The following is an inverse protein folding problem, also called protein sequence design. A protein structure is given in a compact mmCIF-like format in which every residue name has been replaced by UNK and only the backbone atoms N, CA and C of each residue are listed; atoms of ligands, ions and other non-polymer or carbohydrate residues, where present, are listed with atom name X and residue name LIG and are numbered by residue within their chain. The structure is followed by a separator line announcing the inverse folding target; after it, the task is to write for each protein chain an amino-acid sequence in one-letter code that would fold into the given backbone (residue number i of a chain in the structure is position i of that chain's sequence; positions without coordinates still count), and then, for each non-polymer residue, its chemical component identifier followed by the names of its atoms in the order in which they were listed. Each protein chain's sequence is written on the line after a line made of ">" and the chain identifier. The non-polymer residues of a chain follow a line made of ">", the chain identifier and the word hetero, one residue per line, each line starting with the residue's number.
data_IF_818444277895
#
_entry.id   IF_818444277895
#
_cell.length_a   1.000
_cell.length_b   1.000
_cell.length_c   1.000
_cell.angle_alpha   90.00
_cell.angle_beta   90.00
_cell.angle_gamma   90.00
#
_symmetry.space_group_name_H-M   'P 1'
#
loop_
_entity.id
_entity.type
_entity.pdbx_description
1 polymer ?
#
# COMPACT_ATOMS: atom_id res chain seq x y z
N UNK A 1 -70.38 -31.35 -0.02
CA UNK A 1 -69.49 -31.65 0.19
C UNK A 1 -68.43 -30.47 -0.69
N UNK A 2 -67.88 -29.47 -0.22
CA UNK A 2 -67.30 -28.23 -0.64
C UNK A 2 -65.33 -28.52 -0.27
N UNK A 3 -64.94 -29.39 -1.50
CA UNK A 3 -63.28 -29.30 -1.37
C UNK A 3 -62.27 -27.90 -1.17
N UNK A 4 -61.79 -28.09 -0.52
CA UNK A 4 -61.14 -26.73 0.38
C UNK A 4 -59.51 -27.11 -1.00
N UNK A 5 -58.98 -26.67 -1.83
CA UNK A 5 -57.94 -26.88 -2.39
C UNK A 5 -57.09 -25.65 -1.55
N UNK A 6 -56.18 -26.06 -0.85
CA UNK A 6 -55.21 -25.30 -0.46
C UNK A 6 -53.59 -25.31 -0.90
N UNK A 7 -53.35 -23.91 -1.61
CA UNK A 7 -52.37 -23.73 -2.33
C UNK A 7 -51.17 -23.33 -1.19
N UNK A 8 -50.53 -24.40 -1.11
CA UNK A 8 -49.15 -24.00 -0.12
C UNK A 8 -48.07 -23.29 -1.31
N UNK A 9 -48.09 -21.70 -0.98
CA UNK A 9 -46.52 -21.08 -1.95
C UNK A 9 -45.28 -21.03 -1.17
N UNK A 10 -44.74 -22.36 -2.04
CA UNK A 10 -43.13 -22.13 -1.35
C UNK A 10 -42.13 -21.04 -1.68
N UNK A 11 -42.47 -20.12 -1.12
CA UNK A 11 -41.91 -18.79 -1.07
C UNK A 11 -39.66 -19.40 -0.84
N UNK A 12 -39.29 -19.46 -2.01
CA UNK A 12 -37.92 -20.10 -2.24
C UNK A 12 -37.53 -18.68 -2.27
N UNK A 13 -36.68 -18.21 -1.14
CA UNK A 13 -35.72 -17.08 -0.29
C UNK A 13 -34.58 -17.61 -1.48
N UNK A 14 -34.16 -16.97 -2.59
CA UNK A 14 -33.49 -16.69 -2.98
C UNK A 14 -31.97 -15.78 -1.99
N UNK A 15 -31.64 -16.23 -1.08
CA UNK A 15 -30.80 -15.33 -0.61
C UNK A 15 -29.96 -15.31 -1.76
N UNK A 16 -29.06 -13.90 -1.70
CA UNK A 16 -28.54 -13.12 -3.05
C UNK A 16 -27.52 -13.18 -1.90
N UNK A 17 -26.33 -14.02 -1.76
CA UNK A 17 -25.00 -14.40 -1.30
C UNK A 17 -24.48 -12.92 -1.99
N UNK A 18 -24.22 -11.50 -1.65
CA UNK A 18 -23.53 -10.68 -1.74
C UNK A 18 -21.89 -10.83 -1.89
N UNK A 19 -21.22 -11.40 -2.85
CA UNK A 19 -19.96 -11.61 -3.20
C UNK A 19 -19.36 -10.46 -1.98
N UNK A 20 -18.15 -11.39 -1.38
CA UNK A 20 -17.51 -10.34 -0.36
C UNK A 20 -16.49 -9.74 -1.50
N UNK A 21 -16.32 -8.57 -0.59
CA UNK A 21 -15.08 -7.62 -1.13
C UNK A 21 -14.16 -7.19 -0.64
N UNK A 22 -13.24 -6.64 -0.77
CA UNK A 22 -11.91 -5.81 0.25
C UNK A 22 -11.64 -4.53 -0.34
N UNK A 23 -11.61 -3.74 0.27
CA UNK A 23 -11.11 -2.00 -0.64
C UNK A 23 -9.46 -2.26 0.62
N UNK A 24 -8.33 -2.49 -0.84
CA UNK A 24 -7.12 -2.03 -0.13
C UNK A 24 -6.86 -0.31 -0.87
N UNK A 25 -6.29 0.19 0.26
CA UNK A 25 -5.74 1.59 -0.14
C UNK A 25 -3.99 1.72 0.14
N UNK A 26 -3.59 2.08 -0.95
CA UNK A 26 -1.94 2.14 -0.84
C UNK A 26 -1.64 3.75 -0.99
N UNK A 27 -0.55 4.24 -0.20
CA UNK A 27 0.00 5.58 -0.37
C UNK A 27 1.43 5.43 -0.66
N UNK A 28 2.20 6.27 -1.32
CA UNK A 28 3.42 6.39 -1.68
C UNK A 28 4.42 6.62 0.35
N UNK A 29 5.13 8.03 0.22
CA UNK A 29 6.26 7.65 0.64
C UNK A 29 5.63 8.60 1.91
N UNK A 30 6.04 8.48 3.41
CA UNK A 30 5.58 9.20 4.45
C UNK A 30 6.68 9.51 5.05
N UNK A 31 7.37 10.99 4.54
CA UNK A 31 8.65 11.45 4.45
C UNK A 31 8.47 12.82 5.78
N UNK A 32 9.35 12.80 6.48
CA UNK A 32 9.79 13.88 7.67
C UNK A 32 10.88 14.76 7.51
N UNK A 33 10.91 15.95 6.68
CA UNK A 33 11.72 16.77 6.28
C UNK A 33 12.01 17.89 7.88
N UNK A 34 12.84 18.60 7.37
CA UNK A 34 13.03 19.34 8.92
C UNK A 34 12.07 20.64 8.79
N UNK A 35 11.43 21.38 7.79
CA UNK A 35 10.73 22.21 7.40
C UNK A 35 9.23 21.70 8.02
N UNK A 36 9.01 20.35 7.89
CA UNK A 36 7.65 19.67 8.33
C UNK A 36 7.64 19.65 10.19
N UNK A 37 9.06 18.90 10.18
CA UNK A 37 9.11 19.25 11.68
C UNK A 37 8.53 20.31 12.79
N UNK A 38 9.53 21.33 11.62
CA UNK A 38 9.45 22.63 12.77
C UNK A 38 7.85 23.47 12.27
N UNK A 39 7.26 23.00 11.35
CA UNK A 39 5.93 23.74 10.87
C UNK A 39 5.10 23.21 11.78
N UNK A 40 4.82 21.30 12.35
CA UNK A 40 4.06 20.76 12.99
C UNK A 40 4.36 21.06 14.57
N UNK A 41 5.43 21.92 14.53
CA UNK A 41 5.99 22.46 16.74
C UNK A 41 4.65 23.34 17.08
N UNK A 42 4.17 22.99 18.02
CA UNK A 42 2.87 23.80 19.01
C UNK A 42 4.20 24.88 19.90
N UNK A 43 3.70 25.70 20.42
CA UNK A 43 4.16 26.73 21.03
C UNK A 43 4.73 25.84 22.54
N UNK A 44 3.96 25.22 23.30
CA UNK A 44 4.50 24.04 24.27
C UNK A 44 4.87 23.17 24.46
N UNK A 45 6.52 23.03 22.73
CA UNK A 45 7.38 22.53 22.00
C UNK A 45 6.68 21.09 21.96
N UNK A 46 5.71 20.96 21.82
CA UNK A 46 4.82 19.39 21.34
C UNK A 46 5.08 19.20 19.95
N UNK A 47 4.48 18.40 19.22
CA UNK A 47 4.01 18.04 17.92
C UNK A 47 2.78 17.75 17.58
N UNK A 48 2.09 18.89 16.48
CA UNK A 48 0.74 18.38 15.96
C UNK A 48 0.82 17.92 14.60
N UNK A 49 0.59 16.69 13.95
CA UNK A 49 0.44 16.32 12.67
C UNK A 49 -0.71 16.24 12.27
N UNK A 50 -1.48 16.62 12.95
CA UNK A 50 -3.45 15.94 12.41
C UNK A 50 -3.71 17.24 11.71
N UNK A 51 -3.61 18.06 11.13
CA UNK A 51 -3.53 18.75 10.35
C UNK A 51 -3.17 18.28 8.69
N UNK A 52 -2.57 17.64 8.80
CA UNK A 52 -1.66 17.12 7.27
C UNK A 52 -2.46 16.41 6.62
N UNK A 53 -3.19 15.30 7.28
CA UNK A 53 -3.87 14.26 7.00
C UNK A 53 -5.41 14.79 6.90
N UNK A 54 -5.70 15.80 7.22
CA UNK A 54 -7.39 15.86 7.26
C UNK A 54 -8.32 16.08 6.52
N UNK A 55 -7.81 16.43 5.10
CA UNK A 55 -8.63 16.69 3.82
C UNK A 55 -8.59 14.55 3.51
N UNK A 56 -7.61 13.89 3.43
CA UNK A 56 -7.60 12.89 2.82
C UNK A 56 -7.86 11.63 4.01
N UNK A 57 -7.93 12.21 5.13
CA UNK A 57 -8.67 11.33 6.30
C UNK A 57 -9.94 9.94 6.04
N UNK A 58 -10.74 11.07 5.75
CA UNK A 58 -12.28 10.21 4.86
C UNK A 58 -11.72 9.38 3.71
N UNK A 59 -10.99 9.33 2.81
CA UNK A 59 -10.88 8.13 1.77
C UNK A 59 -9.85 7.83 2.78
N UNK A 60 -9.00 7.36 3.32
CA UNK A 60 -8.17 6.37 3.85
C UNK A 60 -8.58 5.81 4.60
N UNK A 61 -9.80 6.20 6.01
CA UNK A 61 -10.59 5.73 6.85
C UNK A 61 -11.92 4.30 5.91
N UNK A 62 -12.03 5.10 4.80
CA UNK A 62 -12.92 4.19 3.97
C UNK A 62 -12.74 2.44 3.74
N UNK A 63 -11.12 3.04 3.19
CA UNK A 63 -10.39 1.19 3.22
C UNK A 63 -10.77 0.40 3.77
N UNK A 64 -10.55 -0.93 3.47
CA UNK A 64 -10.93 -1.90 4.65
C UNK A 64 -9.63 -2.21 5.21
N UNK A 65 -8.23 -1.97 4.40
CA UNK A 65 -7.27 -1.93 4.83
C UNK A 65 -6.08 -0.64 3.69
N UNK A 66 -5.26 0.35 4.79
CA UNK A 66 -5.17 1.41 4.17
C UNK A 66 -3.45 0.88 4.88
N UNK A 67 -2.60 1.68 3.76
CA UNK A 67 -1.14 1.13 3.81
C UNK A 67 -0.12 2.33 3.14
N UNK A 68 0.89 2.39 4.11
CA UNK A 68 1.73 3.50 3.86
C UNK A 68 3.35 3.03 4.12
N UNK A 69 4.32 3.47 2.92
CA UNK A 69 5.57 3.45 3.01
C UNK A 69 6.27 4.47 4.01
N UNK A 70 6.63 3.81 5.33
CA UNK A 70 6.74 4.69 6.28
C UNK A 70 8.60 5.01 5.70
N UNK A 71 8.34 5.90 5.13
CA UNK A 71 10.23 6.63 4.68
C UNK A 71 10.77 7.00 5.77
N UNK A 72 10.95 7.36 6.91
CA UNK A 72 11.63 8.05 8.08
C UNK A 72 11.58 6.68 9.30
N UNK A 73 12.98 7.03 10.02
CA UNK A 73 13.11 6.57 11.52
C UNK A 73 12.26 7.29 12.41
N UNK A 74 11.86 6.63 13.58
CA UNK A 74 11.27 7.12 14.82
C UNK A 74 12.54 7.09 16.07
N UNK A 75 13.46 7.35 15.28
CA UNK A 75 14.79 7.22 16.01
C UNK A 75 14.82 8.12 17.57
N UNK A 76 14.01 8.89 18.01
CA UNK A 76 14.08 9.48 19.31
C UNK A 76 14.75 10.92 18.82
N UNK A 77 14.94 12.14 19.85
CA UNK A 77 15.68 12.75 19.93
C UNK A 77 17.12 13.08 19.63
N UNK A 78 18.06 13.52 18.78
CA UNK A 78 17.54 14.98 17.99
C UNK A 78 16.55 14.56 17.01
N UNK A 79 15.35 15.34 16.97
CA UNK A 79 14.22 15.07 15.74
C UNK A 79 15.67 15.71 14.72
N UNK A 80 15.57 14.95 13.13
CA UNK A 80 15.67 15.51 11.98
C UNK A 80 15.48 15.27 10.36
N UNK A 81 15.85 15.96 9.65
CA UNK A 81 15.03 15.79 8.67
C UNK A 81 16.34 15.06 7.79
N UNK A 82 16.30 15.21 6.08
CA UNK A 82 17.56 14.73 5.33
C UNK A 82 18.85 15.52 6.15
N UNK A 83 20.14 14.27 5.57
CA UNK A 83 19.37 13.12 5.28
C UNK A 83 19.57 11.91 6.04
N UNK A 84 19.42 12.11 7.00
CA UNK A 84 18.84 10.90 8.19
C UNK A 84 18.20 10.99 9.23
N UNK A 85 16.58 11.00 8.70
CA UNK A 85 15.60 10.95 9.22
C UNK A 85 15.14 10.77 10.62
N UNK A 86 14.51 11.68 12.07
CA UNK A 86 14.46 10.95 12.76
C UNK A 86 13.42 11.81 12.92
N UNK A 87 12.12 11.42 13.09
CA UNK A 87 10.76 11.98 13.28
C UNK A 87 10.17 12.02 14.71
N UNK A 88 9.36 13.18 15.09
CA UNK A 88 8.50 12.72 16.55
C UNK A 88 7.53 11.63 16.24
N UNK A 89 7.40 10.93 17.35
CA UNK A 89 6.42 10.37 17.35
C UNK A 89 4.58 10.42 17.45
N UNK A 90 4.78 11.99 17.66
CA UNK A 90 3.07 11.92 17.30
C UNK A 90 3.07 12.15 16.34
N UNK A 91 4.47 11.78 14.64
CA UNK A 91 3.88 12.28 13.68
C UNK A 91 3.32 10.47 13.21
N UNK A 92 3.95 9.77 14.07
CA UNK A 92 3.44 7.94 13.75
C UNK A 92 1.77 7.95 14.36
N UNK A 93 1.40 8.74 15.26
CA UNK A 93 0.23 8.78 15.58
C UNK A 93 -0.71 9.45 15.00
N UNK A 94 -0.15 10.78 14.38
CA UNK A 94 -0.84 11.02 13.11
C UNK A 94 -1.54 10.47 12.06
N UNK A 95 -0.27 9.19 11.83
CA UNK A 95 -0.91 8.54 10.62
C UNK A 95 -1.96 7.81 11.27
N UNK A 96 -1.31 7.06 11.94
CA UNK A 96 -2.46 5.97 12.91
C UNK A 96 -3.82 6.55 12.94
N UNK A 97 -4.32 8.01 13.12
CA UNK A 97 -5.56 8.61 13.78
C UNK A 97 -5.80 9.14 12.01
N UNK A 98 -4.96 9.27 11.16
CA UNK A 98 -5.61 9.02 9.71
C UNK A 98 -6.47 8.09 9.47
N UNK A 99 -6.03 6.45 9.84
CA UNK A 99 -6.44 5.19 9.76
C UNK A 99 -5.58 4.26 8.83
N UNK A 100 -4.89 4.42 8.80
CA UNK A 100 -3.63 3.53 8.38
C UNK A 100 -3.76 2.56 8.98
N UNK A 101 -3.92 0.74 8.36
CA UNK A 101 -3.68 -0.34 9.44
C UNK A 101 -2.21 -0.88 9.02
N UNK A 102 -1.41 -0.44 8.12
CA UNK A 102 -0.46 -1.38 7.82
C UNK A 102 0.91 -0.67 7.66
N UNK A 103 1.66 -0.38 7.77
CA UNK A 103 3.03 0.46 7.62
C UNK A 103 4.20 -0.72 7.23
N UNK A 104 4.67 0.13 5.78
CA UNK A 104 5.91 -0.96 5.00
C UNK A 104 7.03 0.06 5.63
N UNK A 105 7.96 -1.04 6.08
CA UNK A 105 9.54 -0.54 6.57
C UNK A 105 10.66 -0.53 5.74
N UNK A 106 10.90 -1.12 4.95
CA UNK A 106 11.95 -1.68 3.95
C UNK A 106 11.92 -0.79 3.17
N UNK A 107 12.76 0.64 3.63
CA UNK A 107 13.08 1.60 2.37
C UNK A 107 14.56 2.02 2.98
N UNK A 108 14.82 3.09 1.75
CA UNK A 108 16.35 3.38 2.27
C UNK A 108 16.72 3.86 3.23
N UNK A 109 15.51 4.81 3.91
CA UNK A 109 15.45 5.42 5.34
C UNK A 109 15.48 4.45 6.29
N UNK A 110 15.63 3.30 6.55
CA UNK A 110 14.96 2.25 7.37
C UNK A 110 15.97 2.42 8.63
N UNK A 111 17.42 2.75 8.20
CA UNK A 111 18.53 2.74 8.64
C UNK A 111 19.25 4.01 9.21
N UNK A 112 18.77 5.13 8.88
CA UNK A 112 18.87 6.64 9.25
C UNK A 112 19.71 6.67 10.49
N UNK A 113 18.94 6.16 11.63
CA UNK A 113 19.18 5.78 13.04
C UNK A 113 19.61 5.10 13.60
N UNK A 114 20.52 4.28 12.41
CA UNK A 114 21.10 2.98 12.78
C UNK A 114 20.37 1.89 13.20
N UNK A 115 21.14 0.94 14.22
CA UNK A 115 20.47 -0.55 14.77
C UNK A 115 19.46 0.26 15.87
N UNK A 116 19.90 1.23 16.73
CA UNK A 116 18.86 1.83 18.03
C UNK A 116 18.12 2.15 17.32
N UNK A 117 17.86 2.88 16.11
CA UNK A 117 16.64 3.71 15.62
C UNK A 117 15.56 2.90 14.94
N UNK A 118 16.66 1.64 13.98
CA UNK A 118 15.84 0.53 13.73
C UNK A 118 14.91 0.07 14.79
N UNK A 119 15.22 -0.47 15.80
CA UNK A 119 14.40 -1.37 16.70
C UNK A 119 13.43 -0.57 17.67
N UNK A 120 14.43 1.01 17.61
CA UNK A 120 13.01 2.09 18.61
C UNK A 120 11.62 2.37 17.72
N UNK A 121 11.76 2.25 16.59
CA UNK A 121 11.04 2.70 15.26
C UNK A 121 10.01 1.23 15.15
N UNK A 122 10.29 -0.29 15.11
CA UNK A 122 9.52 -1.06 15.45
C UNK A 122 9.00 -0.85 16.82
N UNK A 123 9.44 -0.94 18.03
CA UNK A 123 8.79 -0.42 18.97
C UNK A 123 7.93 0.24 19.27
N UNK A 124 7.70 2.05 18.56
CA UNK A 124 6.64 2.64 18.26
C UNK A 124 5.55 2.43 17.78
N UNK A 125 6.05 1.83 16.51
CA UNK A 125 5.39 1.42 15.97
C UNK A 125 4.03 -0.16 16.35
N UNK A 126 4.61 -1.13 17.30
CA UNK A 126 4.46 -1.85 17.80
C UNK A 126 3.35 -1.43 19.32
N UNK A 127 3.89 -0.03 19.73
CA UNK A 127 2.92 0.35 20.85
C UNK A 127 1.65 0.70 20.23
N UNK A 128 1.59 1.33 19.31
CA UNK A 128 -0.15 1.52 18.32
C UNK A 128 -0.48 0.27 17.62
N UNK A 129 -0.08 -0.53 18.06
CA UNK A 129 -0.39 -2.05 17.35
C UNK A 129 -0.83 -1.86 15.77
N UNK A 130 0.04 -1.51 15.42
CA UNK A 130 -0.03 -1.10 13.85
C UNK A 130 0.88 -2.36 13.31
N UNK A 131 0.14 -3.67 12.73
CA UNK A 131 0.59 -4.37 11.88
C UNK A 131 1.80 -3.72 10.69
N UNK A 132 3.07 -4.36 10.44
CA UNK A 132 4.52 -3.45 9.67
C UNK A 132 5.15 -4.96 9.10
N UNK A 133 5.63 -4.46 7.93
CA UNK A 133 6.21 -5.43 7.30
C UNK A 133 8.06 -5.08 6.99
N UNK A 134 9.08 -5.78 6.67
CA UNK A 134 10.01 -5.09 6.00
C UNK A 134 11.33 -5.21 6.46
N UNK A 135 11.31 -4.47 7.85
CA UNK A 135 12.49 -4.42 9.32
C UNK A 135 11.93 -5.29 10.45
N UNK A 136 12.61 -5.88 10.97
CA UNK A 136 12.90 -6.61 12.11
C UNK A 136 14.31 -7.17 13.04
N UNK A 137 13.68 -6.67 14.21
CA UNK A 137 14.94 -7.14 15.74
C UNK A 137 15.79 -8.14 15.40
N UNK A 138 15.54 -9.51 14.59
CA UNK A 138 16.05 -10.69 14.74
C UNK A 138 15.45 -11.70 13.32
N UNK A 139 16.11 -12.51 12.98
CA UNK A 139 15.80 -13.96 12.09
C UNK A 139 14.49 -14.34 12.93
N UNK A 140 14.28 -14.59 14.15
CA UNK A 140 13.00 -15.35 15.10
C UNK A 140 11.75 -13.77 14.91
N UNK A 141 11.74 -13.32 15.32
CA UNK A 141 10.77 -12.10 14.71
C UNK A 141 10.66 -12.21 12.99
N UNK A 142 11.21 -12.01 12.29
CA UNK A 142 11.08 -11.97 10.88
C UNK A 142 10.25 -13.51 10.56
N UNK A 143 10.84 -14.53 11.09
CA UNK A 143 9.99 -15.93 10.90
C UNK A 143 8.77 -15.65 11.28
N UNK A 144 8.23 -15.08 12.74
CA UNK A 144 7.08 -15.35 13.16
C UNK A 144 5.87 -14.08 13.04
N UNK A 145 6.76 -13.00 12.20
CA UNK A 145 6.08 -11.83 11.44
C UNK A 145 5.32 -11.82 10.12
N UNK A 146 6.57 -12.57 9.31
CA UNK A 146 6.68 -12.55 8.21
C UNK A 146 6.61 -13.89 6.94
N UNK A 147 6.28 -14.42 5.87
CA UNK A 147 4.94 -12.77 5.04
C UNK A 147 4.18 -12.74 6.02
N UNK A 148 3.81 -11.02 5.97
CA UNK A 148 2.58 -9.95 6.34
C UNK A 148 1.23 -10.40 6.24
N UNK A 149 0.56 -11.43 6.87
CA UNK A 149 -1.27 -12.01 6.40
C UNK A 149 -2.18 -11.27 7.58
N UNK A 150 -2.77 -10.34 6.56
CA UNK A 150 -4.10 -9.49 7.25
C UNK A 150 -5.31 -9.87 6.55
N UNK A 151 -6.00 -10.67 8.11
CA UNK A 151 -7.42 -11.21 7.54
C UNK A 151 -8.38 -10.38 7.93
N UNK A 152 -9.19 -10.08 7.41
CA UNK A 152 -10.33 -8.81 7.30
C UNK A 152 -11.13 -9.45 6.67
N UNK A 153 -13.04 -9.26 6.81
CA UNK A 153 -13.54 -9.77 5.62
C UNK A 153 -13.85 -10.71 4.97
N UNK A 154 -13.24 -12.08 5.72
CA UNK A 154 -13.18 -13.48 5.51
C UNK A 154 -11.64 -13.80 4.38
N UNK A 155 -11.21 -12.15 4.06
CA UNK A 155 -10.01 -12.34 2.78
C UNK A 155 -8.88 -12.70 4.05
N UNK A 156 -7.78 -13.12 3.24
CA UNK A 156 -6.14 -12.71 4.15
C UNK A 156 -5.49 -12.86 2.61
N UNK A 157 -5.21 -11.61 2.92
CA UNK A 157 -3.92 -11.10 2.26
C UNK A 157 -2.48 -10.97 2.88
N UNK A 158 -1.59 -11.10 2.02
CA UNK A 158 -0.65 -11.79 1.85
C UNK A 158 0.02 -10.08 1.78
N UNK A 159 1.23 -9.35 2.93
CA UNK A 159 1.86 -8.28 1.64
C UNK A 159 3.21 -8.87 2.14
N UNK A 160 3.82 -8.25 0.88
CA UNK A 160 5.84 -8.56 1.01
C UNK A 160 5.74 -7.25 0.93
N UNK A 161 7.23 -6.70 1.60
CA UNK A 161 7.91 -5.53 1.68
C UNK A 161 9.93 -5.75 1.27
N UNK A 162 10.21 -5.21 0.65
CA UNK A 162 11.45 -5.06 0.10
C UNK A 162 11.86 -3.53 -0.46
N UNK A 163 13.58 -3.36 -0.01
CA UNK A 163 13.72 -2.39 -0.28
C UNK A 163 14.90 -2.50 -1.38
N UNK A 164 15.63 -2.03 -2.23
CA UNK A 164 16.95 -1.54 -3.09
C UNK A 164 18.28 -1.51 -2.12
N UNK A 165 18.09 -1.23 -1.01
CA UNK A 165 19.43 -0.71 -0.36
C UNK A 165 18.63 0.02 1.09
N UNK A 166 19.71 0.87 1.62
CA UNK A 166 19.74 1.41 2.60
C UNK A 166 20.96 2.58 3.13
N UNK A 167 20.97 3.34 1.72
CA UNK A 167 21.54 4.35 1.90
C UNK A 167 23.17 4.11 2.01
N UNK A 168 23.91 2.97 1.89
CA UNK A 168 25.29 2.44 1.84
C UNK A 168 25.45 2.47 3.67
N UNK A 169 24.15 2.37 4.39
CA UNK A 169 24.12 1.82 5.91
C UNK A 169 24.21 0.64 5.57
N UNK A 170 25.62 -0.09 6.81
CA UNK A 170 25.33 -1.78 6.70
C UNK A 170 24.35 -1.72 8.21
N UNK A 171 23.30 -2.77 8.20
CA UNK A 171 21.96 -3.44 8.43
C UNK A 171 23.41 -4.08 10.12
N UNK A 172 23.65 -3.77 11.27
CA UNK A 172 23.87 -4.51 11.90
C UNK A 172 23.28 -5.84 12.89
N UNK A 173 24.02 -6.95 13.06
CA UNK A 173 23.63 -7.93 13.63
C UNK A 173 22.87 -7.87 14.87
N UNK A 174 21.58 -8.22 15.34
CA UNK A 174 21.01 -9.25 14.55
C UNK A 174 19.78 -8.78 13.67
N UNK A 175 19.99 -7.73 13.81
CA UNK A 175 18.45 -7.08 12.83
C UNK A 175 18.55 -7.39 11.52
N UNK A 176 17.36 -7.42 10.79
CA UNK A 176 17.31 -7.63 9.24
C UNK A 176 16.07 -6.80 8.86
N UNK A 177 16.85 -6.21 7.54
CA UNK A 177 15.69 -5.66 6.65
C UNK A 177 15.44 -6.71 5.05
N UNK A 178 14.74 -6.29 4.64
CA UNK A 178 14.43 -7.41 3.73
C UNK A 178 14.62 -6.12 2.25
N UNK A 179 15.87 -7.15 1.64
CA UNK A 179 16.60 -6.25 0.50
C UNK A 179 15.85 -7.42 -0.31
N UNK A 180 15.70 -6.63 -1.68
CA UNK A 180 15.42 -7.34 -3.42
C UNK A 180 16.88 -8.11 -3.57
N UNK A 181 16.35 -9.58 -3.13
CA UNK A 181 17.11 -10.82 -3.34
C UNK A 181 16.28 -11.82 -4.19
N UNK A 182 16.20 -12.22 -5.18
CA UNK A 182 15.55 -12.57 -5.89
C UNK A 182 15.52 -14.49 -5.27
N UNK A 183 16.27 -14.90 -4.48
CA UNK A 183 16.18 -16.23 -4.04
C UNK A 183 15.76 -16.03 -2.14
N UNK A 184 15.76 -14.85 -1.50
CA UNK A 184 14.97 -15.09 -0.42
C UNK A 184 13.11 -14.64 -0.70
N UNK A 185 12.84 -13.39 -1.93
CA UNK A 185 11.52 -13.80 -2.46
C UNK A 185 10.76 -14.66 -2.54
N UNK A 186 12.35 -15.33 -3.41
CA UNK A 186 11.07 -16.68 -3.94
C UNK A 186 10.83 -17.68 -2.25
N UNK A 187 11.64 -17.77 -1.41
CA UNK A 187 11.45 -18.17 -0.12
C UNK A 187 10.28 -17.74 0.45
N UNK A 188 9.65 -16.71 0.49
CA UNK A 188 8.68 -15.81 1.22
C UNK A 188 7.62 -16.02 0.76
N UNK A 189 7.52 -16.12 -0.83
CA UNK A 189 6.41 -16.34 -1.84
C UNK A 189 6.18 -17.76 -1.64
N UNK A 190 6.69 -18.63 -1.52
CA UNK A 190 6.80 -19.83 -1.55
C UNK A 190 5.91 -20.16 0.15
N UNK A 191 6.50 -19.13 1.05
CA UNK A 191 5.56 -19.64 2.31
C UNK A 191 4.45 -18.35 2.27
N UNK A 192 3.76 -17.79 1.52
CA UNK A 192 3.40 -17.14 1.42
C UNK A 192 1.97 -18.12 0.78
N UNK A 193 1.99 -18.82 -0.55
CA UNK A 193 1.70 -19.52 -0.89
C UNK A 193 0.81 -20.58 0.10
N UNK A 194 2.00 -21.22 0.50
CA UNK A 194 1.22 -22.40 1.73
C UNK A 194 0.75 -22.04 2.56
N UNK A 195 0.10 -20.79 2.83
CA UNK A 195 -1.08 -20.31 3.37
C UNK A 195 -2.40 -20.33 2.96
N UNK A 196 -2.41 -20.24 1.40
CA UNK A 196 -3.77 -20.06 0.37
C UNK A 196 -3.99 -18.74 0.58
N UNK A 197 -2.86 -17.40 0.27
CA UNK A 197 -4.07 -16.31 0.90
C UNK A 197 -4.97 -16.03 -0.49
N UNK A 198 -5.71 -14.96 -0.64
CA UNK A 198 -6.65 -14.57 -1.53
C UNK A 198 -5.79 -13.89 -2.53
N UNK A 199 -4.68 -12.63 -1.92
CA UNK A 199 -3.97 -12.13 -2.86
C UNK A 199 -2.47 -12.10 -1.97
N UNK A 200 -1.83 -11.85 -3.16
CA UNK A 200 -0.15 -12.14 -2.11
C UNK A 200 0.18 -10.73 -3.34
N UNK A 201 0.40 -9.52 -2.13
CA UNK A 201 1.12 -8.32 -2.34
C UNK A 201 2.33 -8.21 -2.27
N UNK A 202 3.04 -7.40 -3.30
CA UNK A 202 4.11 -7.12 -3.40
C UNK A 202 4.78 -6.02 -3.55
N UNK A 203 5.16 -4.74 -2.14
CA UNK A 203 5.25 -3.41 -1.88
C UNK A 203 7.13 -3.44 -2.05
N UNK A 204 7.61 -2.55 -3.20
CA UNK A 204 8.53 -2.34 -3.74
C UNK A 204 9.06 -1.24 -3.67
N UNK A 205 10.40 -1.15 -2.63
CA UNK A 205 10.72 0.08 -2.65
C UNK A 205 12.48 -0.01 -3.36
N UNK A 206 12.08 0.82 -4.46
CA UNK A 206 13.07 0.54 -6.17
C UNK A 206 13.33 1.24 -6.70
N UNK A 207 13.90 1.40 -7.84
CA UNK A 207 14.06 2.02 -9.21
C UNK A 207 15.16 3.21 -8.52
N UNK A 208 14.91 4.24 -9.39
CA UNK A 208 15.64 5.49 -9.22
C UNK A 208 14.66 7.07 -9.11
N UNK A 209 15.56 7.71 -8.49
CA UNK A 209 14.91 8.44 -7.68
C UNK A 209 14.89 9.59 -9.07
N UNK A 210 13.78 10.51 -8.94
CA UNK A 210 13.40 11.49 -9.66
C UNK A 210 13.08 10.92 -11.30
N UNK A 211 13.40 9.97 -11.39
CA UNK A 211 12.72 9.13 -12.64
C UNK A 211 11.54 9.06 -13.11
N UNK A 212 10.70 9.21 -13.78
CA UNK A 212 8.95 9.59 -14.08
C UNK A 212 8.65 7.84 -14.72
N UNK A 213 9.50 7.71 -15.21
CA UNK A 213 9.81 6.39 -16.24
C UNK A 213 10.10 5.21 -15.66
N UNK A 214 9.57 4.05 -14.97
CA UNK A 214 10.36 2.73 -14.52
C UNK A 214 11.40 2.22 -15.51
N UNK A 215 12.43 2.04 -14.73
CA UNK A 215 13.56 1.69 -15.55
C UNK A 215 13.54 0.61 -15.52
N UNK A 216 14.44 -0.53 -16.46
CA UNK A 216 14.58 -2.09 -16.94
C UNK A 216 14.72 -2.94 -15.72
N UNK A 217 14.90 -2.61 -14.96
CA UNK A 217 15.50 -3.67 -13.66
C UNK A 217 13.80 -3.56 -12.62
N UNK A 218 12.94 -2.56 -12.75
CA UNK A 218 11.59 -2.70 -12.50
C UNK A 218 10.67 -3.44 -13.49
N UNK A 219 10.57 -3.08 -14.81
CA UNK A 219 10.28 -4.13 -15.17
C UNK A 219 10.05 -5.29 -15.45
N UNK A 220 11.72 -5.87 -15.63
CA UNK A 220 12.06 -7.56 -15.90
C UNK A 220 12.10 -8.28 -13.71
N UNK A 221 12.06 -7.08 -12.98
CA UNK A 221 11.67 -7.82 -11.83
C UNK A 221 9.99 -7.86 -11.54
N UNK A 222 9.17 -6.64 -11.71
CA UNK A 222 7.93 -7.19 -11.91
C UNK A 222 7.12 -8.34 -12.53
N UNK A 223 8.10 -8.40 -13.93
CA UNK A 223 7.74 -9.74 -14.75
C UNK A 223 7.77 -10.94 -14.12
N UNK A 224 9.02 -11.03 -13.27
CA UNK A 224 9.32 -11.84 -12.24
C UNK A 224 8.79 -12.23 -11.72
N UNK A 225 8.38 -11.62 -10.92
CA UNK A 225 7.70 -11.59 -9.36
C UNK A 225 5.92 -11.98 -9.98
N UNK A 226 5.41 -11.79 -11.19
CA UNK A 226 4.09 -12.31 -11.48
C UNK A 226 4.26 -13.76 -11.31
N UNK A 227 5.56 -13.75 -12.76
CA UNK A 227 5.55 -15.19 -12.90
C UNK A 227 5.98 -16.07 -11.59
N UNK A 228 6.38 -16.07 -10.20
CA UNK A 228 6.31 -16.59 -9.26
C UNK A 228 4.64 -16.52 -8.00
N UNK A 229 4.15 -15.83 -8.64
CA UNK A 229 2.57 -16.47 -7.94
C UNK A 229 2.50 -14.91 -7.65
N UNK A 230 3.13 -13.89 -7.53
CA UNK A 230 2.50 -12.49 -6.85
C UNK A 230 1.79 -12.33 -7.56
N UNK A 231 0.33 -11.42 -7.01
CA UNK A 231 -0.78 -10.85 -7.50
C UNK A 231 -0.63 -9.44 -7.68
N UNK A 232 -0.54 -8.72 -7.13
CA UNK A 232 -0.17 -7.58 -7.62
C UNK A 232 1.15 -6.55 -6.84
N UNK A 233 1.53 -5.66 -7.49
CA UNK A 233 2.76 -4.77 -7.05
C UNK A 233 2.62 -3.56 -7.24
N UNK A 234 2.95 -2.74 -6.08
CA UNK A 234 3.01 -1.49 -5.42
C UNK A 234 4.40 -1.08 -5.09
N UNK A 235 4.69 -0.02 -6.14
CA UNK A 235 6.38 0.76 -6.18
C UNK A 235 6.30 1.87 -5.36
N UNK A 236 7.21 2.29 -4.38
CA UNK A 236 7.62 3.01 -3.93
C UNK A 236 8.71 3.90 -4.10
N UNK A 237 9.75 5.00 -3.68
CA UNK A 237 11.57 5.01 -3.66
C UNK A 237 11.43 6.59 -4.45
N UNK A 238 10.96 6.46 -5.95
CA UNK A 238 11.60 7.25 -7.20
C UNK A 238 10.66 9.01 -6.75
N UNK A 239 10.24 8.98 -5.62
CA UNK A 239 9.98 10.19 -5.05
C UNK A 239 8.92 10.96 -6.14
N UNK A 240 8.43 10.35 -7.33
CA UNK A 240 7.72 10.76 -8.43
C UNK A 240 6.66 9.74 -8.48
N UNK A 241 5.78 10.12 -9.37
CA UNK A 241 4.48 8.88 -10.05
C UNK A 241 5.16 8.08 -10.93
N UNK A 242 5.12 7.12 -11.15
CA UNK A 242 5.71 6.34 -11.96
C UNK A 242 3.90 5.82 -12.81
N UNK A 243 3.94 5.35 -13.94
CA UNK A 243 3.09 4.97 -14.69
C UNK A 243 2.68 3.58 -13.59
N UNK A 244 1.10 3.26 -14.19
CA UNK A 244 0.03 2.11 -13.63
C UNK A 244 -0.32 1.34 -14.59
N UNK A 245 -0.23 -0.33 -14.64
CA UNK A 245 -0.81 -1.45 -15.29
C UNK A 245 -1.53 -2.36 -14.35
N UNK A 246 -3.17 -2.36 -15.41
CA UNK A 246 -3.44 -3.40 -14.72
C UNK A 246 -3.58 -4.71 -16.42
N UNK A 247 -2.95 -5.39 -15.70
CA UNK A 247 -2.23 -6.48 -16.66
C UNK A 247 -3.16 -7.50 -17.09
N UNK A 248 -3.55 -8.01 -17.75
CA UNK A 248 -4.52 -9.22 -17.88
C UNK A 248 -3.87 -10.76 -18.30
N UNK A 249 -3.73 -11.86 -17.45
CA UNK A 249 -2.53 -12.90 -17.99
C UNK A 249 -4.24 -13.91 -17.57
N UNK A 250 -4.32 -14.67 -18.60
CA UNK A 250 -5.24 -15.14 -19.00
C UNK A 250 -7.02 -14.72 -18.53
N UNK A 251 -7.58 -15.24 -17.10
CA UNK A 251 -8.66 -15.02 -16.10
C UNK A 251 -8.07 -14.34 -15.07
N UNK A 252 -6.97 -13.73 -14.94
CA UNK A 252 -6.17 -13.34 -13.18
C UNK A 252 -6.11 -11.80 -14.21
N UNK A 253 -6.04 -10.48 -13.22
CA UNK A 253 -5.60 -9.61 -13.50
C UNK A 253 -4.62 -9.22 -12.69
N UNK A 254 -3.85 -8.29 -12.85
CA UNK A 254 -2.15 -7.87 -11.60
C UNK A 254 -2.29 -6.51 -12.15
N UNK A 255 -2.22 -5.60 -10.92
CA UNK A 255 -2.53 -4.23 -10.75
C UNK A 255 -0.80 -4.19 -10.38
N UNK A 256 -0.05 -3.52 -10.93
CA UNK A 256 0.97 -2.88 -11.16
C UNK A 256 1.68 -1.64 -10.96
N UNK A 257 1.84 -1.31 -10.09
CA UNK A 257 2.28 0.33 -9.69
C UNK A 257 3.62 0.75 -9.37
N UNK A 258 3.77 1.50 -10.29
CA UNK A 258 5.81 0.98 -10.42
C UNK A 258 6.18 2.30 -9.44
N UNK A 259 5.84 3.55 -8.82
CA UNK A 259 5.89 4.46 -8.15
C UNK A 259 4.58 5.08 -8.04
N UNK A 260 4.10 5.12 -6.73
CA UNK A 260 3.01 5.89 -5.93
C UNK A 260 3.62 7.43 -5.47
N UNK A 261 4.80 7.85 -5.64
CA UNK A 261 5.00 9.04 -5.41
C UNK A 261 5.24 9.26 -3.70
N UNK A 262 5.55 10.35 -3.61
CA UNK A 262 5.39 10.96 -2.06
C UNK A 262 4.42 11.63 -2.08
N UNK A 263 3.73 10.71 -1.02
CA UNK A 263 2.49 11.04 0.00
C UNK A 263 2.21 12.08 0.50
N UNK A 264 3.91 12.44 1.31
CA UNK A 264 3.76 13.74 2.15
C UNK A 264 5.20 13.91 2.28
N UNK A 265 5.92 14.89 1.76
CA UNK A 265 7.34 15.82 1.51
C UNK A 265 7.73 16.67 1.54
N UNK A 266 8.65 17.40 2.18
CA UNK A 266 8.98 18.50 1.68
C UNK A 266 9.75 18.50 0.20
N UNK A 267 10.39 17.96 -0.30
CA UNK A 267 11.00 17.71 -1.90
C UNK A 267 11.06 18.83 -2.33
N UNK A 268 11.57 19.31 -3.06
CA UNK A 268 11.87 20.37 -4.00
C UNK A 268 12.25 20.20 -5.87
N UNK A 269 12.53 18.98 -5.62
CA UNK A 269 12.81 18.43 -6.86
C UNK A 269 10.90 18.90 -7.91
N UNK A 270 11.57 18.39 -9.59
CA UNK A 270 10.42 18.57 -10.44
C UNK A 270 9.30 17.32 -9.87
N UNK A 271 8.44 17.40 -10.12
CA UNK A 271 7.05 15.97 -9.77
C UNK A 271 7.38 15.41 -8.35
N UNK A 272 7.93 16.06 -7.38
CA UNK A 272 8.08 15.34 -5.82
C UNK A 272 7.14 16.26 -5.38
N UNK A 273 6.44 17.06 -4.86
CA UNK A 273 5.22 17.74 -4.29
C UNK A 273 3.72 16.84 -4.12
N UNK A 274 3.70 16.03 -4.61
CA UNK A 274 2.29 14.99 -4.28
C UNK A 274 3.05 13.47 -5.06
N UNK A 275 1.77 12.66 -4.93
CA UNK A 275 1.60 11.00 -5.03
C UNK A 275 0.28 10.78 -5.21
N UNK A 276 0.22 9.53 -5.44
CA UNK A 276 -0.79 8.74 -5.25
C UNK A 276 -1.64 8.59 -4.00
N UNK A 277 -3.32 8.06 -3.61
CA UNK A 277 -3.66 7.63 -3.59
C UNK A 277 -4.14 6.44 -4.38
N UNK A 278 -3.94 5.15 -4.35
CA UNK A 278 -4.21 4.03 -5.06
C UNK A 278 -4.96 2.97 -4.23
N UNK A 279 -6.27 2.69 -4.85
CA UNK A 279 -7.29 1.95 -4.77
C UNK A 279 -7.37 0.92 -5.23
N UNK A 280 -7.44 -0.66 -4.61
CA UNK A 280 -7.95 -2.11 -5.38
C UNK A 280 -8.70 -2.89 -4.65
N UNK A 281 -10.16 -2.83 -5.11
CA UNK A 281 -10.84 -3.44 -4.66
C UNK A 281 -10.88 -5.22 -5.25
N UNK A 282 -10.75 -5.94 -4.29
CA UNK A 282 -11.15 -7.28 -4.79
C UNK A 282 -12.38 -8.26 -4.31
N UNK A 283 -12.35 -8.93 -5.41
CA UNK A 283 -13.78 -9.80 -4.89
C UNK A 283 -12.97 -11.65 -4.84
N UNK A 284 -13.84 -12.30 -3.88
CA UNK A 284 -13.59 -13.63 -3.91
C UNK A 284 -14.16 -14.39 -4.94
N UNK A 285 -13.43 -15.07 -5.32
CA UNK A 285 -13.81 -16.17 -6.68
C UNK A 285 -15.18 -16.87 -6.29
N UNK A 286 -16.95 -17.04 -6.60
CA UNK A 286 -17.53 -18.09 -5.74
C UNK A 286 -16.73 -19.45 -5.88
N UNK A 287 -16.71 -20.39 -4.55
CA UNK A 287 -16.32 -21.47 -4.46
C UNK A 287 -17.19 -22.38 -5.37
N UNK A 288 -16.12 -23.01 -6.61
CA UNK A 288 -17.00 -24.03 -6.76
C UNK A 288 -18.14 -24.90 -6.22
N UNK A 289 -19.21 -25.12 -6.46
CA UNK A 289 -20.21 -25.97 -5.69
C UNK A 289 -19.55 -27.24 -5.39
N UNK A 290 -19.76 -28.26 -4.53
CA UNK A 290 -19.04 -29.09 -4.58
C UNK A 290 -19.97 -30.50 -5.91
N UNK A 291 -19.16 -30.45 -6.67
CA UNK A 291 -19.66 -31.86 -7.55
C UNK A 291 -19.98 -32.65 -6.15
N UNK A 292 -21.40 -32.87 -6.66
CA UNK A 292 -22.27 -34.45 -5.53
C UNK A 292 -21.22 -35.36 -6.17
N UNK A 293 -21.13 -36.49 -5.68
CA UNK A 293 -20.16 -37.62 -6.19
C UNK A 293 -20.95 -38.29 -6.78
N UNK A 294 -20.72 -38.08 -8.25
CA UNK A 294 -21.80 -39.72 -8.94
C UNK A 294 -21.55 -40.31 -8.43
N UNK A 295 -22.46 -41.26 -7.86
CA UNK A 295 -22.37 -42.57 -7.22
C UNK A 295 -21.96 -43.40 -9.00
N UNK A 296 -21.11 -43.62 -9.29
CA UNK A 296 -20.40 -44.79 -10.01
C UNK A 296 -19.29 -45.24 -9.81
N UNK A 297 -18.79 -46.45 -10.36
CA UNK A 297 -17.68 -46.99 -9.95
C UNK A 297 -16.23 -46.45 -10.83
N UNK A 298 -15.57 -45.52 -10.40
CA UNK A 298 -14.03 -45.92 -11.17
C UNK A 298 -12.85 -45.55 -10.19
N UNK A 299 -11.84 -46.19 -9.38
CA UNK A 299 -10.67 -46.28 -8.84
C UNK A 299 -10.01 -45.09 -9.64
N UNK A 300 -10.10 -43.76 -9.52
CA UNK A 300 -8.92 -42.91 -10.11
C UNK A 300 -9.16 -41.82 -8.50
N UNK A 301 -8.61 -41.85 -7.82
CA UNK A 301 -8.05 -41.07 -7.29
C UNK A 301 -7.49 -39.65 -7.87
N UNK A 302 -8.22 -38.45 -8.09
CA UNK A 302 -7.96 -37.09 -8.42
C UNK A 302 -6.48 -37.26 -7.81
N UNK A 303 -5.42 -36.71 -9.06
CA UNK A 303 -3.89 -36.42 -8.77
C UNK A 303 -3.81 -35.07 -8.18
N UNK A 304 -2.66 -34.84 -7.35
CA UNK A 304 -2.62 -33.91 -6.25
C UNK A 304 -2.36 -32.45 -7.40
N UNK A 305 -1.97 -32.75 -8.43
CA UNK A 305 -2.19 -31.72 -10.20
C UNK A 305 -3.47 -30.82 -10.07
N UNK A 306 -4.85 -31.30 -9.64
CA UNK A 306 -5.79 -30.98 -10.33
C UNK A 306 -6.39 -29.66 -9.39
N UNK A 307 -5.71 -29.68 -7.95
CA UNK A 307 -5.65 -28.93 -7.18
C UNK A 307 -4.96 -27.50 -7.04
N UNK A 308 -3.90 -27.51 -7.62
CA UNK A 308 -3.52 -26.26 -7.83
C UNK A 308 -3.89 -25.38 -9.15
N UNK A 309 -5.06 -25.53 -9.23
CA UNK A 309 -6.12 -24.61 -10.56
C UNK A 309 -6.43 -23.21 -10.09
N UNK A 310 -6.45 -23.17 -8.68
CA UNK A 310 -7.41 -23.02 -8.34
C UNK A 310 -6.85 -21.03 -7.13
N UNK A 311 -5.40 -20.68 -7.48
CA UNK A 311 -5.08 -19.54 -6.88
C UNK A 311 -4.75 -18.60 -8.30
N UNK A 312 -4.84 -17.12 -7.54
CA UNK A 312 -5.63 -16.71 -6.03
C UNK A 312 -6.91 -17.07 -6.20
N UNK A 313 -7.50 -16.54 -5.14
CA UNK A 313 -8.77 -17.04 -4.86
C UNK A 313 -9.83 -15.84 -4.91
N UNK A 314 -9.10 -14.69 -5.15
CA UNK A 314 -9.93 -13.35 -5.75
C UNK A 314 -9.72 -12.76 -6.93
N UNK A 315 -10.31 -11.55 -7.42
CA UNK A 315 -10.47 -10.87 -8.89
C UNK A 315 -10.45 -9.47 -8.47
N UNK A 316 -9.75 -8.86 -9.30
CA UNK A 316 -9.47 -7.23 -9.48
C UNK A 316 -11.40 -7.28 -9.94
N UNK A 317 -12.14 -6.17 -9.21
CA UNK A 317 -13.40 -5.89 -9.53
C UNK A 317 -13.09 -4.37 -10.05
N UNK A 318 -12.21 -3.48 -9.17
CA UNK A 318 -12.25 -2.42 -9.26
C UNK A 318 -10.51 -1.87 -8.79
N UNK A 319 -9.78 -0.99 -9.82
CA UNK A 319 -8.62 -0.21 -9.70
C UNK A 319 -8.41 0.80 -10.07
N UNK A 320 -8.09 1.91 -9.15
CA UNK A 320 -8.22 3.67 -9.80
C UNK A 320 -7.29 4.52 -8.71
N UNK A 321 -6.95 5.34 -8.74
CA UNK A 321 -6.42 6.28 -8.01
C UNK A 321 -7.01 7.84 -7.87
N UNK A 322 -5.93 8.52 -6.72
CA UNK A 322 -6.50 9.88 -6.41
C UNK A 322 -5.44 10.67 -6.47
N UNK A 323 -4.89 11.45 -7.16
CA UNK A 323 -3.95 12.43 -7.26
C UNK A 323 -4.25 13.28 -5.75
N UNK A 324 -2.98 13.64 -4.99
CA UNK A 324 -2.86 14.15 -3.62
C UNK A 324 -1.20 15.10 -4.00
N UNK A 325 -1.82 16.22 -3.83
CA UNK A 325 -1.09 17.37 -3.35
C UNK A 325 -0.50 17.80 -2.58
N UNK A 326 1.09 17.57 -2.01
CA UNK A 326 1.39 18.59 -0.33
C UNK A 326 1.56 19.99 -0.76
N UNK A 327 0.53 20.75 -0.10
CA UNK A 327 0.85 22.04 0.39
C UNK A 327 1.37 22.63 0.91
N UNK A 328 2.59 23.31 0.89
CA UNK A 328 3.71 23.85 1.84
C UNK A 328 2.89 24.99 2.71
N UNK A 329 3.51 25.41 3.64
CA UNK A 329 3.48 26.64 4.55
C UNK A 329 3.48 27.69 3.55
N UNK A 330 4.33 27.85 3.35
CA UNK A 330 4.91 29.05 2.60
C UNK A 330 4.09 29.53 0.93
N UNK A 331 3.37 28.40 0.59
CA UNK A 331 2.51 28.46 -0.47
C UNK A 331 0.90 28.59 0.24
N UNK A 332 0.29 27.89 0.95
CA UNK A 332 -0.90 27.58 1.17
C UNK A 332 -1.35 28.96 2.13
N UNK A 333 -0.28 29.53 3.03
CA UNK A 333 -0.57 30.50 4.06
C UNK A 333 -1.18 29.44 5.65
N UNK A 334 -1.17 27.91 5.30
CA UNK A 334 -1.45 27.17 6.82
C UNK A 334 -0.30 27.22 7.22
N UNK A 335 -0.63 26.67 8.65
CA UNK A 335 0.84 26.42 9.64
C UNK A 335 1.79 25.19 8.67
N UNK A 336 0.44 24.42 8.80
CA UNK A 336 0.73 22.77 8.98
C UNK A 336 1.50 22.71 6.89
N UNK A 337 1.82 21.60 6.96
CA UNK A 337 1.84 20.63 5.14
C UNK A 337 0.59 20.04 4.91
N UNK A 338 -0.20 19.80 4.06
CA UNK A 338 -1.57 19.52 4.27
C UNK A 338 -1.70 19.17 2.73
N UNK A 339 -2.24 17.65 3.13
CA UNK A 339 -2.44 17.05 2.01
C UNK A 339 -3.88 17.37 1.24
N UNK A 340 -3.73 17.48 0.29
CA UNK A 340 -4.87 18.26 -0.93
C UNK A 340 -5.09 17.21 -2.21
N UNK A 341 -6.17 16.29 -2.45
CA UNK A 341 -6.50 15.93 -2.27
C UNK A 341 -7.33 16.37 -4.13
N UNK A 342 -6.99 16.10 -5.22
CA UNK A 342 -7.46 16.30 -6.67
C UNK A 342 -9.09 16.93 -6.83
N UNK A 343 -9.87 16.45 -6.01
CA UNK A 343 -11.08 16.53 -6.04
C UNK A 343 -11.69 18.05 -5.10
N UNK A 344 -10.84 17.76 -4.02
CA UNK A 344 -10.91 18.91 -2.55
C UNK A 344 -11.20 20.40 -3.29
N UNK A 345 -12.10 21.27 -2.96
CA UNK A 345 -12.42 22.60 -3.38
C UNK A 345 -11.01 23.22 -2.47
N UNK A 346 -11.00 24.20 -3.53
CA UNK A 346 -9.48 25.01 -3.35
C UNK A 346 -9.42 26.32 -3.43
N UNK A 347 -10.74 26.87 -3.49
CA UNK A 347 -11.15 28.10 -3.42
C UNK A 347 -10.74 28.90 -2.45
N UNK A 348 -10.59 28.52 -1.57
CA UNK A 348 -9.37 29.47 0.03
C UNK A 348 -8.61 29.37 0.14
N UNK A 349 -7.66 28.67 -1.26
CA UNK A 349 -6.17 28.78 -0.87
C UNK A 349 -5.35 29.94 -1.94
N UNK A 350 -4.68 30.45 -1.65
CA UNK A 350 -4.17 31.63 -2.28
C UNK A 350 -3.60 31.36 -3.58
N UNK A 351 -4.37 32.33 -4.77
CA UNK A 351 -3.55 32.25 -6.07
C UNK A 351 -2.47 31.46 -6.43
N UNK A 352 -0.97 31.79 -5.73
CA UNK A 352 0.00 30.99 -5.83
C UNK A 352 0.25 29.60 -6.07
N UNK A 353 -0.70 29.21 -4.53
CA UNK A 353 -1.41 27.66 -3.91
C UNK A 353 -1.62 26.90 -5.18
N UNK A 354 -2.99 27.57 -5.73
CA UNK A 354 -3.90 27.37 -6.31
C UNK A 354 -3.55 26.85 -8.00
N UNK A 355 -2.73 27.68 -8.22
CA UNK A 355 -1.76 27.56 -9.85
C UNK A 355 -0.65 26.22 -9.43
N UNK A 356 -0.32 26.04 -8.12
CA UNK A 356 1.04 24.93 -8.54
C UNK A 356 0.24 23.46 -8.02
N UNK A 357 -1.08 23.80 -7.63
CA UNK A 357 -2.17 22.52 -7.28
C UNK A 357 -2.33 22.14 -8.78
N UNK A 358 -2.97 23.11 -9.59
CA UNK A 358 -3.27 22.94 -10.96
C UNK A 358 -2.39 22.40 -11.90
N UNK A 359 -1.11 22.52 -11.90
CA UNK A 359 -0.04 22.48 -12.45
C UNK A 359 0.35 20.88 -11.98
N UNK A 360 0.37 20.29 -11.01
CA UNK A 360 0.64 19.34 -10.50
C UNK A 360 -0.70 18.64 -11.12
N UNK A 361 -1.96 18.69 -10.90
CA UNK A 361 -3.09 18.18 -11.26
C UNK A 361 -2.61 17.57 -13.16
N UNK A 362 -3.01 18.87 -13.94
CA UNK A 362 -2.67 18.83 -15.06
C UNK A 362 -1.62 17.70 -15.90
N UNK A 363 -0.10 18.14 -15.08
CA UNK A 363 0.54 17.78 -15.88
C UNK A 363 0.79 15.51 -15.05
N UNK A 364 0.56 15.33 -14.15
CA UNK A 364 -0.12 14.19 -13.33
C UNK A 364 -0.81 13.50 -14.55
N UNK A 365 -2.04 14.13 -15.10
CA UNK A 365 -2.81 13.49 -15.54
C UNK A 365 -2.92 13.62 -17.05
N UNK A 366 -2.03 14.06 -17.42
CA UNK A 366 -1.49 14.47 -18.92
C UNK A 366 0.20 13.38 -19.15
N UNK A 367 0.31 13.27 -18.08
CA UNK A 367 1.36 11.86 -18.12
C UNK A 367 0.79 10.41 -17.99
N UNK A 368 -0.11 10.30 -16.77
CA UNK A 368 -0.60 8.87 -16.71
C UNK A 368 -1.86 8.32 -17.78
N UNK A 369 -2.07 9.57 -18.40
CA UNK A 369 -3.44 9.38 -19.97
C UNK A 369 -2.50 8.91 -20.88
N UNK A 370 -1.10 9.24 -20.71
CA UNK A 370 -0.22 9.08 -22.16
C UNK A 370 0.37 7.22 -21.17
N UNK A 371 0.51 7.21 -20.22
CA UNK A 371 1.66 6.01 -19.91
C UNK A 371 1.09 4.94 -19.16
N UNK A 372 -0.47 4.93 -18.76
CA UNK A 372 -0.94 3.93 -18.04
C UNK A 372 -1.74 2.99 -18.87
N UNK A 373 -1.80 1.91 -18.38
CA UNK A 373 -2.72 0.83 -19.01
C UNK A 373 -4.18 0.66 -17.97
N UNK A 374 -5.38 1.08 -18.44
CA UNK A 374 -6.63 0.01 -17.88
C UNK A 374 -6.54 0.61 -15.94
N UNK A 375 -6.25 1.74 -16.15
CA UNK A 375 -6.10 2.24 -14.64
C UNK A 375 -6.45 3.89 -14.42
N UNK A 376 -7.21 4.24 -13.77
CA UNK A 376 -7.82 5.42 -13.86
C UNK A 376 -8.30 6.37 -12.72
N UNK A 377 -8.45 7.68 -13.01
CA UNK A 377 -8.42 8.12 -11.63
C UNK A 377 -10.08 7.90 -11.30
N UNK A 378 -9.87 7.97 -9.71
CA UNK A 378 -11.11 7.89 -9.45
C UNK A 378 -12.06 9.02 -9.62
N UNK A 379 -13.29 9.05 -10.37
CA UNK A 379 -14.28 9.90 -10.15
C UNK A 379 -15.01 10.17 -8.65
N UNK A 380 -14.74 11.04 -8.08
CA UNK A 380 -15.89 11.41 -7.06
C UNK A 380 -16.50 12.36 -7.46
#
# INVERSE_FOLDING_TARGET
>A
MKALISFIFLLYSVTLSSQERITLLFVGDLMQHRAQIDAARTSDGKYDYSPCFSLVKEEISRADIAIGNLEVTLGGKPYQGYPTFSAPDEYLQAIKDAGFDVLLTANNHCLDRGKTGLERTITQIESFSIPYAGTYRNAIERKQLYPLFIRKKGFCIAILNYTYGTNGIKVSAPNIVNYIDKKTILKDIHSAQAVRPDAIIACMHWGEEYQSLPNREQCELADWLLKQGVTHIIGSHPHVIQPMELRTNGNQQHAIVYSLGNFISNMSAANTDGGLIFTLQLEKYPLPKPIRPLQNHSSHSPSPESFASSFPFARVVRCGYTLVWTGRPTLTGEKNYILYPSYSPHSHLPQSARNRLNIFIKNTRKFLVQHNTEIYENNK
#
